data_IF_953656911342
#
_entry.id   IF_953656911342
#
_cell.length_a   1.000
_cell.length_b   1.000
_cell.length_c   1.000
_cell.angle_alpha   90.00
_cell.angle_beta   90.00
_cell.angle_gamma   90.00
#
_symmetry.space_group_name_H-M   'P 1'
#
loop_
_entity.id
_entity.type
_entity.pdbx_description
1 polymer ?
#
# COMPACT_ATOMS: atom_id res chain seq x y z
N UNK A 1 16.97 4.67 -49.81
CA UNK A 1 17.65 4.35 -48.60
C UNK A 1 18.28 4.50 -47.67
N UNK A 2 19.48 4.96 -47.88
CA UNK A 2 19.92 5.96 -46.52
C UNK A 2 18.68 6.52 -45.99
N UNK A 3 17.99 7.91 -46.34
CA UNK A 3 17.64 8.56 -45.25
C UNK A 3 16.64 8.07 -44.53
N UNK A 4 16.29 7.03 -45.18
CA UNK A 4 14.89 6.32 -44.78
C UNK A 4 15.69 5.30 -43.67
N UNK A 5 16.39 4.59 -43.17
CA UNK A 5 17.16 4.17 -42.36
C UNK A 5 17.58 5.31 -40.97
N UNK A 6 17.86 6.26 -41.42
CA UNK A 6 18.19 7.27 -40.75
C UNK A 6 16.62 7.37 -39.60
N UNK A 7 15.60 7.87 -40.69
CA UNK A 7 14.30 7.81 -39.79
C UNK A 7 13.81 6.94 -38.92
N UNK A 8 14.46 5.99 -39.13
CA UNK A 8 13.84 4.40 -38.39
C UNK A 8 14.49 4.20 -37.51
N UNK A 9 16.01 4.80 -37.55
CA UNK A 9 17.22 5.14 -36.16
C UNK A 9 16.50 6.01 -35.50
N UNK A 10 16.36 7.71 -35.70
CA UNK A 10 15.68 8.19 -35.17
C UNK A 10 14.28 7.90 -33.93
N UNK A 11 13.51 6.99 -34.74
CA UNK A 11 12.13 6.77 -33.89
C UNK A 11 12.60 5.57 -33.12
N UNK A 12 13.30 4.75 -33.51
CA UNK A 12 13.42 3.42 -31.90
C UNK A 12 14.32 4.45 -31.10
N UNK A 13 15.11 5.19 -30.93
CA UNK A 13 16.06 5.98 -29.92
C UNK A 13 14.71 6.86 -29.36
N UNK A 14 13.74 7.42 -29.98
CA UNK A 14 12.98 8.34 -29.41
C UNK A 14 11.93 7.35 -28.19
N UNK A 15 11.90 5.70 -28.48
CA UNK A 15 10.87 5.02 -27.70
C UNK A 15 11.61 4.54 -26.64
N UNK A 16 12.90 4.51 -26.95
CA UNK A 16 13.67 4.51 -25.66
C UNK A 16 13.76 5.41 -24.32
N UNK A 17 13.56 6.14 -24.92
CA UNK A 17 13.86 7.54 -23.75
C UNK A 17 12.43 7.31 -22.98
N UNK A 18 11.29 6.83 -23.09
CA UNK A 18 9.74 7.42 -22.52
C UNK A 18 9.58 5.95 -21.10
N UNK A 19 10.75 5.03 -20.94
CA UNK A 19 10.31 4.31 -19.98
C UNK A 19 11.03 4.68 -18.41
N UNK A 20 11.91 5.43 -18.43
CA UNK A 20 12.39 5.89 -17.33
C UNK A 20 11.74 7.09 -16.78
N UNK A 21 11.49 8.13 -17.56
CA UNK A 21 10.32 9.10 -16.84
C UNK A 21 8.92 8.69 -15.78
N UNK A 22 8.19 7.46 -16.34
CA UNK A 22 7.38 7.56 -15.63
C UNK A 22 7.31 6.33 -14.56
N UNK A 23 8.63 6.19 -14.19
CA UNK A 23 8.93 5.11 -12.86
C UNK A 23 9.75 6.50 -12.25
N UNK A 24 10.08 7.31 -12.11
CA UNK A 24 10.76 8.47 -11.48
C UNK A 24 9.40 9.35 -11.06
N UNK A 25 8.46 9.13 -11.81
CA UNK A 25 7.39 10.55 -11.59
C UNK A 25 6.73 9.64 -10.01
N UNK A 26 6.42 8.37 -10.62
CA UNK A 26 5.35 7.22 -9.70
C UNK A 26 6.15 7.09 -8.54
N UNK A 27 7.13 7.17 -8.25
CA UNK A 27 8.39 7.58 -6.85
C UNK A 27 8.03 8.76 -6.30
N UNK A 28 8.42 9.91 -7.22
CA UNK A 28 7.79 10.98 -6.45
C UNK A 28 6.67 11.18 -5.92
N UNK A 29 5.66 11.26 -6.67
CA UNK A 29 4.24 11.20 -6.66
C UNK A 29 3.83 10.43 -5.05
N UNK A 30 4.78 9.47 -4.49
CA UNK A 30 4.01 8.49 -3.65
C UNK A 30 4.59 9.17 -2.34
N UNK A 31 6.01 9.84 -2.12
CA UNK A 31 6.26 10.84 -1.02
C UNK A 31 5.59 11.72 -0.74
N UNK A 32 5.27 12.35 -2.02
CA UNK A 32 4.57 13.87 -1.92
C UNK A 32 2.91 13.15 -0.95
N UNK A 33 2.61 12.32 -1.56
CA UNK A 33 1.10 12.02 -0.90
C UNK A 33 1.34 11.22 0.81
N UNK A 34 2.85 11.17 1.00
CA UNK A 34 2.38 10.21 2.65
C UNK A 34 2.82 11.75 3.56
N UNK A 35 3.71 12.80 3.34
CA UNK A 35 4.23 13.87 4.14
C UNK A 35 3.01 14.19 5.40
N UNK A 36 1.97 13.57 4.50
CA UNK A 36 0.82 14.12 6.17
C UNK A 36 0.23 12.89 7.07
N UNK A 37 1.65 11.79 7.08
CA UNK A 37 0.55 10.06 6.99
C UNK A 37 0.77 10.63 9.20
N UNK A 38 1.66 10.69 9.75
CA UNK A 38 2.03 11.08 11.24
C UNK A 38 0.62 11.83 11.82
N UNK A 39 0.71 12.88 11.33
CA UNK A 39 -0.27 14.09 11.45
C UNK A 39 -2.09 13.62 11.22
N UNK A 40 -2.46 13.09 9.98
CA UNK A 40 -3.50 12.32 9.78
C UNK A 40 -3.85 11.42 10.85
N UNK A 41 -5.22 10.65 10.52
CA UNK A 41 -5.77 9.63 11.36
C UNK A 41 -6.00 8.26 10.83
N UNK A 42 -5.32 7.35 11.07
CA UNK A 42 -5.88 6.10 10.08
C UNK A 42 -6.81 5.25 11.13
N UNK A 43 -8.00 5.17 10.41
CA UNK A 43 -8.85 4.37 10.17
C UNK A 43 -8.59 2.79 9.88
N UNK A 44 -8.61 2.06 11.18
CA UNK A 44 -8.64 0.85 11.22
C UNK A 44 -10.23 0.03 11.10
N UNK A 45 -10.48 -0.09 9.61
CA UNK A 45 -11.46 -0.88 9.22
C UNK A 45 -11.70 -2.53 9.82
N UNK A 46 -12.39 -2.78 10.41
CA UNK A 46 -13.47 -4.33 10.89
C UNK A 46 -13.99 -4.54 9.53
N UNK A 47 -13.65 -6.30 9.95
CA UNK A 47 -13.85 -6.82 9.01
C UNK A 47 -15.65 -7.51 8.83
N UNK A 48 -15.92 -7.41 10.29
CA UNK A 48 -17.09 -8.43 10.52
C UNK A 48 -16.79 -9.83 10.86
N UNK A 49 -15.71 -9.97 11.39
CA UNK A 49 -15.32 -11.51 11.81
C UNK A 49 -14.31 -11.47 12.97
N UNK A 50 -15.19 -11.45 14.25
CA UNK A 50 -15.11 -11.88 15.63
C UNK A 50 -13.78 -11.59 15.88
N UNK A 51 -13.48 -12.71 15.61
CA UNK A 51 -12.07 -13.13 15.80
C UNK A 51 -10.66 -12.28 15.44
N UNK A 52 -10.65 -11.52 13.75
CA UNK A 52 -10.11 -11.75 13.34
C UNK A 52 -9.93 -9.96 13.69
N UNK A 53 -10.97 -9.52 13.67
CA UNK A 53 -11.67 -8.00 14.49
C UNK A 53 -10.76 -7.62 16.04
N UNK A 54 -11.24 -8.66 17.01
CA UNK A 54 -10.33 -8.73 18.51
C UNK A 54 -8.69 -8.72 18.21
N UNK A 55 -8.12 -9.37 17.34
CA UNK A 55 -6.78 -9.71 17.41
C UNK A 55 -6.46 -8.68 16.39
N UNK A 56 -7.16 -7.77 15.12
CA UNK A 56 -6.35 -6.42 15.00
C UNK A 56 -6.46 -5.38 15.83
N UNK A 57 -7.64 -5.13 16.74
CA UNK A 57 -7.81 -4.79 17.65
C UNK A 57 -6.66 -4.59 18.70
N UNK A 58 -6.16 -5.85 19.34
CA UNK A 58 -5.69 -5.94 20.83
C UNK A 58 -3.96 -5.67 19.92
N UNK A 59 -3.61 -5.98 18.66
CA UNK A 59 -2.41 -5.77 18.29
C UNK A 59 -2.20 -4.18 17.75
N UNK A 60 -3.39 -3.64 17.27
CA UNK A 60 -3.28 -1.93 16.72
C UNK A 60 -3.19 -1.51 18.08
N UNK A 61 -3.55 -1.85 19.02
CA UNK A 61 -3.60 -1.15 20.52
C UNK A 61 -2.25 -1.23 20.81
N UNK A 62 -1.51 -2.71 21.11
CA UNK A 62 -0.41 -3.18 21.35
C UNK A 62 0.97 -1.95 20.41
N UNK A 63 0.57 -2.13 19.46
CA UNK A 63 2.05 -1.81 18.54
C UNK A 63 1.84 -0.63 17.47
N UNK A 64 0.31 0.06 17.38
CA UNK A 64 0.14 1.03 16.15
C UNK A 64 0.87 2.42 17.13
N UNK A 65 2.09 3.28 16.49
CA UNK A 65 2.61 4.28 17.19
C UNK A 65 2.84 5.58 16.20
N UNK A 66 2.66 5.12 14.86
CA UNK A 66 3.09 5.79 13.81
C UNK A 66 2.42 7.22 13.81
N UNK A 67 1.00 6.98 13.89
CA UNK A 67 -0.03 8.18 13.54
C UNK A 67 -1.12 8.13 14.63
N UNK A 68 -2.12 9.08 14.66
CA UNK A 68 -3.24 8.45 15.51
C UNK A 68 -4.36 7.72 14.79
N UNK A 69 -4.49 6.92 15.78
CA UNK A 69 -6.28 5.42 15.05
C UNK A 69 -7.17 5.36 15.76
N UNK A 70 -8.64 5.42 14.80
CA UNK A 70 -9.35 4.90 15.43
C UNK A 70 -10.28 3.79 14.19
N UNK A 71 -10.51 2.77 15.34
CA UNK A 71 -11.38 1.83 14.89
C UNK A 71 -12.60 2.49 14.04
N UNK A 72 -13.33 1.65 12.98
CA UNK A 72 -14.29 2.15 12.04
C UNK A 72 -14.95 0.75 11.75
N UNK A 73 -16.44 0.47 11.22
CA UNK A 73 -17.14 -0.38 10.54
C UNK A 73 -16.85 -0.01 8.99
N UNK A 74 -16.98 -1.11 7.96
CA UNK A 74 -17.21 -1.24 6.87
C UNK A 74 -17.92 -0.14 5.99
N UNK A 75 -19.22 0.10 6.97
CA UNK A 75 -20.11 1.11 6.44
C UNK A 75 -19.60 2.83 6.64
N UNK A 76 -18.68 3.25 7.79
CA UNK A 76 -18.03 4.29 8.18
C UNK A 76 -16.99 4.61 7.05
N UNK A 77 -16.07 3.34 6.09
CA UNK A 77 -14.97 3.37 5.41
C UNK A 77 -15.92 3.96 4.10
N UNK A 78 -17.27 3.30 3.79
CA UNK A 78 -17.46 3.39 2.38
C UNK A 78 -18.23 4.83 2.71
N UNK A 79 -18.39 6.01 3.76
CA UNK A 79 -18.98 7.22 4.05
C UNK A 79 -17.78 7.98 3.83
N UNK A 80 -16.47 7.35 3.97
CA UNK A 80 -14.98 8.33 4.99
C UNK A 80 -13.94 8.14 3.47
N UNK A 81 -14.39 7.37 2.88
CA UNK A 81 -12.81 6.91 2.06
C UNK A 81 -12.40 8.24 0.66
N UNK A 82 -14.07 9.26 0.58
CA UNK A 82 -13.39 9.48 0.11
C UNK A 82 -12.70 11.04 0.73
N UNK A 83 -12.42 11.04 1.68
CA UNK A 83 -11.87 12.00 2.51
C UNK A 83 -10.14 11.67 2.69
N UNK A 84 -9.24 12.57 1.77
CA UNK A 84 -8.14 12.53 2.41
C UNK A 84 -7.44 13.19 3.29
N UNK A 85 -8.04 13.25 4.45
CA UNK A 85 -7.70 13.27 5.49
C UNK A 85 -7.56 12.50 6.36
N UNK A 86 -7.97 10.97 5.67
CA UNK A 86 -8.13 9.45 6.48
C UNK A 86 -7.00 8.93 5.29
N UNK A 87 -6.19 8.15 6.42
CA UNK A 87 -5.33 6.44 6.04
C UNK A 87 -6.45 5.44 6.59
N UNK A 88 -6.23 4.11 5.74
CA UNK A 88 -7.38 3.62 6.40
C UNK A 88 -6.13 2.35 6.37
N UNK A 89 -6.57 1.25 7.01
CA UNK A 89 -5.48 -0.05 7.35
C UNK A 89 -7.05 -0.97 7.39
N UNK A 90 -7.07 -1.81 6.54
CA UNK A 90 -7.86 -2.80 6.22
C UNK A 90 -7.58 -3.99 6.02
N UNK A 91 -8.26 -5.09 5.94
CA UNK A 91 -7.84 -6.29 4.93
C UNK A 91 -8.77 -6.63 3.95
N UNK A 92 -8.10 -6.61 2.85
CA UNK A 92 -8.74 -6.96 1.11
C UNK A 92 -8.86 -7.55 0.51
N UNK A 93 -9.71 -8.49 -0.44
CA UNK A 93 -9.26 -9.26 -0.64
C UNK A 93 -8.27 -9.36 -2.19
N UNK A 94 -7.02 -10.23 -1.73
CA UNK A 94 -6.65 -10.45 -3.23
C UNK A 94 -6.92 -11.64 -4.26
N UNK A 95 -6.17 -11.17 -5.40
CA UNK A 95 -7.11 -12.31 -6.26
C UNK A 95 -5.89 -11.79 -7.31
N UNK A 96 -4.73 -13.55 -7.80
CA UNK A 96 -3.91 -12.80 -8.86
C UNK A 96 -4.91 -13.42 -10.09
N UNK A 97 -4.02 -13.14 -11.39
CA UNK A 97 -4.41 -12.88 -12.39
C UNK A 97 -5.33 -14.13 -13.26
N UNK A 98 -4.52 -15.35 -12.39
CA UNK A 98 -5.31 -16.69 -13.09
C UNK A 98 -6.21 -17.17 -12.31
N UNK A 99 -6.65 -16.82 -11.28
CA UNK A 99 -7.63 -17.40 -10.51
C UNK A 99 -9.42 -17.09 -10.12
N UNK A 100 -9.72 -17.51 -10.29
CA UNK A 100 -11.09 -17.62 -10.51
C UNK A 100 -11.84 -16.33 -9.41
N UNK A 101 -11.00 -16.99 -8.12
CA UNK A 101 -12.09 -16.40 -6.95
C UNK A 101 -10.88 -15.87 -6.11
N UNK A 102 -10.81 -14.91 -5.49
CA UNK A 102 -9.63 -14.72 -4.36
C UNK A 102 -9.61 -15.39 -3.55
N UNK A 103 -7.52 -15.51 -3.44
CA UNK A 103 -6.97 -16.74 -2.64
C UNK A 103 -6.67 -16.43 -1.31
N UNK A 104 -6.35 -15.16 -1.01
CA UNK A 104 -5.22 -14.08 -0.55
C UNK A 104 -6.48 -13.01 0.67
N UNK A 105 -6.31 -12.97 1.86
CA UNK A 105 -6.48 -11.57 2.50
C UNK A 105 -5.27 -11.02 2.42
N UNK A 106 -5.50 -9.83 2.10
CA UNK A 106 -3.93 -8.88 2.56
C UNK A 106 -4.41 -7.78 3.14
N UNK A 107 -3.74 -7.36 3.94
CA UNK A 107 -3.64 -5.99 5.06
C UNK A 107 -3.09 -5.08 4.42
N UNK A 108 -3.82 -4.20 4.21
CA UNK A 108 -3.68 -3.08 2.89
C UNK A 108 -3.64 -1.70 4.05
N UNK A 109 -2.68 -0.94 4.03
CA UNK A 109 -2.81 0.72 4.42
C UNK A 109 -2.95 1.45 2.48
N UNK A 110 -4.25 2.18 3.00
CA UNK A 110 -4.70 2.77 1.45
C UNK A 110 -4.94 4.17 2.05
N UNK A 111 -4.75 5.85 1.12
CA UNK A 111 -4.83 7.21 1.84
C UNK A 111 -6.39 6.99 1.16
N UNK A 112 -7.18 8.13 2.03
CA UNK A 112 -8.64 8.58 1.65
C UNK A 112 -8.48 9.62 0.00
N UNK A 113 -9.45 9.92 -0.57
CA UNK A 113 -9.72 10.66 -1.93
C UNK A 113 -9.23 9.92 -2.67
N UNK A 114 -8.49 10.52 -3.75
CA UNK A 114 -8.37 9.83 -4.87
C UNK A 114 -8.34 8.64 -5.45
N UNK A 115 -9.19 8.10 -5.97
CA UNK A 115 -9.46 6.63 -6.76
C UNK A 115 -10.59 6.02 -5.84
N UNK A 116 -11.15 6.73 -4.18
CA UNK A 116 -12.19 5.93 -3.94
C UNK A 116 -13.88 6.16 -4.19
N UNK A 117 -13.90 6.70 -5.29
CA UNK A 117 -15.39 7.28 -5.85
C UNK A 117 -15.71 5.76 -6.87
N UNK A 118 -14.16 5.34 -7.22
CA UNK A 118 -14.06 3.82 -8.41
C UNK A 118 -14.11 2.71 -7.11
N UNK A 119 -12.91 2.47 -6.79
CA UNK A 119 -12.87 1.22 -6.15
C UNK A 119 -12.15 1.41 -4.90
N UNK A 120 -11.34 0.10 -4.38
CA UNK A 120 -9.96 0.25 -3.43
C UNK A 120 -9.27 0.39 -4.14
N UNK A 121 -9.08 -0.34 -5.21
CA UNK A 121 -7.85 -0.79 -6.24
C UNK A 121 -7.09 0.48 -6.55
N UNK A 122 -8.23 1.52 -7.39
CA UNK A 122 -7.95 2.71 -7.59
C UNK A 122 -7.51 3.71 -6.12
N UNK A 123 -7.68 3.24 -5.54
CA UNK A 123 -7.23 4.08 -4.02
C UNK A 123 -5.74 4.45 -4.30
N UNK A 124 -4.77 5.51 -3.41
CA UNK A 124 -3.04 5.50 -2.93
C UNK A 124 -3.29 4.36 -2.08
N UNK A 125 -2.49 2.97 -2.77
CA UNK A 125 -1.92 2.50 -2.03
C UNK A 125 -0.66 2.50 -1.20
N UNK A 126 -0.34 2.52 -0.26
CA UNK A 126 0.80 3.19 0.78
C UNK A 126 1.59 1.19 0.81
N UNK A 127 0.89 0.20 1.15
CA UNK A 127 1.58 -0.83 1.50
C UNK A 127 0.51 -1.99 1.52
N UNK A 128 1.01 -3.14 0.90
CA UNK A 128 -0.04 -4.23 1.29
C UNK A 128 0.82 -5.31 1.30
N UNK A 129 0.44 -6.02 2.57
CA UNK A 129 1.13 -7.45 2.96
C UNK A 129 0.23 -8.63 3.17
N UNK A 130 0.71 -10.09 2.57
CA UNK A 130 -0.30 -11.22 2.87
C UNK A 130 -0.39 -11.47 3.75
N UNK A 131 -1.91 -11.41 4.69
CA UNK A 131 -2.05 -11.82 6.07
C UNK A 131 -2.59 -13.44 6.01
N UNK A 132 -3.53 -13.94 5.47
CA UNK A 132 -3.69 -15.51 5.50
C UNK A 132 -4.03 -15.84 4.05
N UNK A 133 -4.44 -17.05 3.92
CA UNK A 133 -5.16 -17.51 2.69
C UNK A 133 -6.66 -17.48 3.26
N UNK A 134 -7.50 -17.14 2.32
CA UNK A 134 -8.50 -17.41 2.26
C UNK A 134 -9.74 -18.69 2.43
N UNK A 135 -8.83 -19.47 1.88
CA UNK A 135 -9.70 -21.15 1.63
C UNK A 135 -9.20 -21.98 3.20
N UNK A 136 -7.95 -21.56 3.61
CA UNK A 136 -7.27 -22.28 4.65
C UNK A 136 -6.51 -21.36 5.73
N UNK A 137 -7.61 -21.24 6.43
CA UNK A 137 -6.63 -19.28 7.34
C UNK A 137 -6.26 -20.77 8.40
N UNK A 138 -4.77 -20.41 8.87
CA UNK A 138 -4.03 -21.74 9.75
C UNK A 138 -3.88 -21.07 10.83
N UNK A 139 -4.74 -19.31 11.16
CA UNK A 139 -4.38 -18.87 12.81
C UNK A 139 -3.34 -18.27 13.41
N UNK A 140 -2.28 -18.82 12.05
CA UNK A 140 -1.02 -18.10 12.84
C UNK A 140 -0.94 -16.79 12.46
N UNK A 141 -1.81 -16.23 11.71
CA UNK A 141 -1.84 -14.84 10.94
C UNK A 141 -2.60 -13.85 12.80
N UNK A 142 -3.12 -14.42 13.41
CA UNK A 142 -3.23 -13.64 14.71
C UNK A 142 -2.02 -13.39 15.49
N UNK A 143 -0.67 -14.42 15.85
CA UNK A 143 0.13 -14.34 16.28
C UNK A 143 1.46 -13.37 15.79
N UNK A 144 1.29 -13.03 14.24
CA UNK A 144 1.87 -12.83 12.97
C UNK A 144 1.68 -10.86 13.07
N UNK A 145 0.01 -10.69 13.20
CA UNK A 145 -0.41 -9.33 13.33
C UNK A 145 0.50 -8.72 13.87
N UNK A 146 1.21 -8.28 15.11
CA UNK A 146 1.58 -7.51 15.61
C UNK A 146 3.06 -7.06 14.81
N UNK A 147 3.90 -8.16 14.13
CA UNK A 147 4.78 -8.20 13.42
C UNK A 147 4.22 -7.63 12.14
N UNK A 148 3.87 -7.91 11.36
CA UNK A 148 2.76 -7.14 10.22
C UNK A 148 2.72 -5.91 10.49
N UNK A 149 1.95 -5.21 11.41
CA UNK A 149 1.59 -3.91 12.03
C UNK A 149 3.62 -3.03 11.83
N UNK A 150 4.02 -3.71 12.75
CA UNK A 150 5.18 -3.29 13.03
C UNK A 150 6.00 -3.05 11.46
N UNK A 151 6.12 -4.17 10.43
CA UNK A 151 6.66 -3.89 9.09
C UNK A 151 5.97 -2.94 8.47
N UNK A 152 4.45 -2.57 8.44
CA UNK A 152 3.81 -1.38 7.89
C UNK A 152 4.12 -0.09 8.39
N UNK A 153 4.31 -0.19 9.34
CA UNK A 153 4.72 1.18 10.50
C UNK A 153 6.24 1.71 9.91
N UNK A 154 7.29 0.83 10.03
CA UNK A 154 8.40 1.02 9.44
C UNK A 154 9.25 1.18 7.68
N UNK A 155 7.56 0.28 6.92
CA UNK A 155 8.21 0.96 5.73
C UNK A 155 7.37 2.32 5.48
N UNK A 156 6.05 2.75 6.21
CA UNK A 156 5.75 3.89 5.92
C UNK A 156 6.57 5.19 6.68
N UNK A 157 7.18 4.68 7.91
CA UNK A 157 8.08 5.73 8.32
C UNK A 157 9.05 5.77 7.55
N UNK A 158 9.48 5.17 6.48
CA UNK A 158 10.78 5.07 5.77
C UNK A 158 10.61 5.93 4.80
N UNK A 159 9.49 6.19 4.05
CA UNK A 159 8.97 6.66 3.25
C UNK A 159 8.75 8.14 3.57
N UNK A 160 7.87 9.04 4.69
CA UNK A 160 8.12 9.78 5.37
C UNK A 160 9.68 10.60 5.38
N UNK A 161 10.54 9.67 6.21
CA UNK A 161 12.18 10.13 6.41
C UNK A 161 12.63 10.46 4.79
N UNK A 162 13.08 11.86 5.10
CA UNK A 162 14.32 12.31 3.88
C UNK A 162 14.72 10.93 2.59
N UNK A 163 14.66 11.65 1.51
CA UNK A 163 15.08 11.12 0.02
C UNK A 163 16.81 10.37 0.33
N UNK A 164 17.59 10.16 1.38
CA UNK A 164 18.40 9.50 1.29
C UNK A 164 18.47 7.99 1.80
N UNK A 165 17.20 8.11 2.60
CA UNK A 165 17.46 6.76 3.59
C UNK A 165 16.17 5.46 2.94
N UNK A 166 15.94 6.21 1.87
CA UNK A 166 15.15 5.33 1.21
C UNK A 166 15.68 4.47 0.07
N UNK A 167 16.54 4.87 -0.22
CA UNK A 167 18.06 4.53 -0.82
C UNK A 167 19.06 4.08 -0.13
N UNK A 168 19.35 4.05 0.87
CA UNK A 168 20.84 3.35 1.93
C UNK A 168 20.13 2.16 1.88
N UNK A 169 19.67 2.07 1.98
CA UNK A 169 18.94 -0.12 2.16
C UNK A 169 19.37 -0.88 1.07
N UNK A 170 19.10 -0.05 -0.23
CA UNK A 170 19.49 -0.79 -1.35
C UNK A 170 20.58 -0.64 -2.19
N UNK A 171 22.25 -0.70 -0.75
CA UNK A 171 23.06 -0.92 -1.46
C UNK A 171 22.95 -2.05 -1.57
N UNK A 172 23.91 -2.11 -3.21
CA UNK A 172 24.74 -3.29 -3.36
C UNK A 172 25.61 -3.71 -2.18
N UNK A 173 25.65 -4.95 -1.96
CA UNK A 173 26.87 -5.50 -1.31
C UNK A 173 27.55 -5.96 -2.50
N UNK A 174 28.36 -4.75 -3.11
CA UNK A 174 29.36 -5.58 -3.89
C UNK A 174 30.37 -6.59 -2.67
N UNK A 175 30.28 -7.87 -3.43
CA UNK A 175 31.53 -8.66 -2.22
C UNK A 175 32.98 -8.59 -3.56
#
# INVERSE_FOLDING_TARGET
MRRFIQILALAIAGLLLTTDALGQAQITTRREKLKDFTSKTTKVVLTGDEFLDEAVKESVAATWTVSPYEFCTNEEFQNLKGNADFYFLMVVKGQFRRESEPGIDMLTLVKGGEGADKSINDMFEVVSFPLRSTEDPSGREFVLLPAFLKIIQEHTTSLTDTEMKAYSNIGAKDS
#
